data_IF_959442004428
#
_entry.id   IF_959442004428
#
_cell.length_a   1.000
_cell.length_b   1.000
_cell.length_c   1.000
_cell.angle_alpha   90.00
_cell.angle_beta   90.00
_cell.angle_gamma   90.00
#
_symmetry.space_group_name_H-M   'P 1'
#
loop_
_entity.id
_entity.type
_entity.pdbx_description
1 polymer ?
#
# COMPACT_ATOMS: atom_id res chain seq x y z
N UNK A 1 -43.23 -19.04 7.38
CA UNK A 1 -41.76 -18.07 7.07
C UNK A 1 -42.39 -16.61 6.22
N UNK A 2 -41.93 -15.57 6.73
CA UNK A 2 -42.44 -14.45 5.52
C UNK A 2 -41.55 -14.35 4.33
N UNK A 3 -42.56 -14.43 3.24
CA UNK A 3 -41.45 -13.83 1.46
C UNK A 3 -40.54 -12.79 1.68
N UNK A 4 -39.43 -13.22 0.44
CA UNK A 4 -38.97 -12.06 0.64
C UNK A 4 -39.81 -10.69 0.52
N UNK A 5 -40.98 -10.77 -0.42
CA UNK A 5 -41.54 -9.43 -0.97
C UNK A 5 -42.34 -8.85 0.26
N UNK A 6 -42.88 -10.22 1.39
CA UNK A 6 -43.22 -9.20 2.56
C UNK A 6 -42.01 -8.92 3.57
N UNK A 7 -41.16 -9.70 3.33
CA UNK A 7 -39.83 -8.25 4.14
C UNK A 7 -39.31 -7.29 3.36
N UNK A 8 -39.36 -7.22 2.08
CA UNK A 8 -39.33 -5.78 1.36
C UNK A 8 -39.97 -4.76 1.62
N UNK A 9 -41.44 -5.12 1.71
CA UNK A 9 -42.65 -4.22 2.29
C UNK A 9 -42.38 -3.50 2.83
N UNK A 10 -42.20 -2.18 2.89
CA UNK A 10 -41.53 -0.51 3.61
C UNK A 10 -40.18 -0.51 3.36
N UNK A 11 -39.10 -1.23 2.97
CA UNK A 11 -38.21 -0.72 2.82
C UNK A 11 -37.95 0.56 2.21
N UNK A 12 -37.22 1.51 2.84
CA UNK A 12 -36.98 2.90 2.57
C UNK A 12 -35.07 2.97 1.94
N UNK A 13 -35.06 3.08 1.05
CA UNK A 13 -33.69 3.41 0.68
C UNK A 13 -32.92 3.96 1.38
N UNK A 14 -31.50 3.94 2.27
CA UNK A 14 -31.43 5.50 2.45
C UNK A 14 -30.33 6.24 1.74
N UNK A 15 -30.57 7.48 1.98
CA UNK A 15 -29.69 8.39 1.33
C UNK A 15 -28.26 8.64 1.94
N UNK A 16 -27.19 8.01 1.18
CA UNK A 16 -26.00 8.46 1.13
C UNK A 16 -25.42 9.46 1.01
N UNK A 17 -24.24 10.67 1.94
CA UNK A 17 -24.03 11.54 1.25
C UNK A 17 -22.66 11.59 1.17
N UNK A 18 -21.90 12.43 -0.05
CA UNK A 18 -20.45 12.06 -0.40
C UNK A 18 -19.78 12.78 1.05
N UNK A 19 -18.58 11.86 1.51
CA UNK A 19 -17.86 11.99 2.17
C UNK A 19 -16.87 12.75 1.92
N UNK A 20 -16.09 14.06 2.41
CA UNK A 20 -15.29 14.59 1.71
C UNK A 20 -13.48 14.30 2.34
N UNK A 21 -12.88 14.66 1.34
CA UNK A 21 -11.37 14.06 2.05
C UNK A 21 -11.09 14.95 2.81
N UNK A 22 -10.71 15.03 4.28
CA UNK A 22 -10.49 15.66 5.63
C UNK A 22 -9.01 14.48 6.33
N UNK A 23 -7.96 15.55 7.03
CA UNK A 23 -7.48 14.58 7.96
C UNK A 23 -8.56 13.17 8.67
N UNK A 24 -9.57 13.95 9.13
CA UNK A 24 -10.25 13.31 10.14
C UNK A 24 -10.95 11.64 9.15
N UNK A 25 -10.83 11.95 8.30
CA UNK A 25 -11.17 10.68 7.41
C UNK A 25 -9.82 9.95 7.12
N UNK A 26 -9.37 10.86 6.90
CA UNK A 26 -8.01 10.23 6.44
C UNK A 26 -7.58 8.93 7.97
N UNK A 27 -7.92 8.97 8.76
CA UNK A 27 -7.33 9.00 10.27
C UNK A 27 -8.48 7.56 10.91
N UNK A 28 -10.05 7.85 9.70
CA UNK A 28 -10.91 7.10 10.16
C UNK A 28 -10.29 5.66 8.98
N UNK A 29 -10.28 5.74 7.82
CA UNK A 29 -9.62 5.00 7.00
C UNK A 29 -8.13 4.05 7.80
N UNK A 30 -7.34 4.75 8.22
CA UNK A 30 -5.74 4.88 8.72
C UNK A 30 -5.96 2.98 9.62
N UNK A 31 -7.31 3.66 10.52
CA UNK A 31 -7.56 3.04 11.89
C UNK A 31 -8.29 1.72 11.20
N UNK A 32 -9.36 1.99 10.48
CA UNK A 32 -10.22 0.89 10.16
C UNK A 32 -9.56 0.04 9.45
N UNK A 33 -8.61 -0.11 8.56
CA UNK A 33 -7.38 -0.65 7.78
C UNK A 33 -6.65 -1.56 8.71
N UNK A 34 -5.98 -0.64 9.67
CA UNK A 34 -4.99 -1.09 11.16
C UNK A 34 -5.95 -2.10 11.79
N UNK A 35 -6.77 -2.18 12.43
CA UNK A 35 -7.78 -2.97 12.77
C UNK A 35 -7.77 -4.31 11.94
N UNK A 36 -8.40 -4.38 10.83
CA UNK A 36 -8.85 -4.83 9.69
C UNK A 36 -7.58 -6.09 9.45
N UNK A 37 -6.03 -5.30 9.43
CA UNK A 37 -5.08 -5.81 9.31
C UNK A 37 -4.64 -6.50 10.74
N UNK A 38 -4.50 -6.53 11.49
CA UNK A 38 -4.24 -6.77 12.98
C UNK A 38 -5.25 -7.92 13.18
N UNK A 39 -6.50 -8.11 12.86
CA UNK A 39 -7.35 -9.07 13.41
C UNK A 39 -6.93 -10.45 12.22
N UNK A 40 -6.34 -10.10 10.84
CA UNK A 40 -6.36 -11.04 9.75
C UNK A 40 -5.00 -11.48 9.89
N UNK A 41 -3.85 -10.54 10.82
CA UNK A 41 -2.47 -11.19 10.83
C UNK A 41 -2.34 -12.12 11.96
N UNK A 42 -3.43 -11.73 12.93
CA UNK A 42 -3.77 -13.22 14.35
C UNK A 42 -4.79 -14.37 13.72
N UNK A 43 -5.90 -14.03 12.86
CA UNK A 43 -6.59 -14.80 12.48
C UNK A 43 -5.84 -16.05 11.54
N UNK A 44 -4.61 -15.16 10.66
CA UNK A 44 -3.37 -16.32 10.50
C UNK A 44 -2.94 -17.34 10.44
N UNK A 45 -2.12 -16.77 12.11
CA UNK A 45 -1.62 -18.12 13.00
C UNK A 45 -2.67 -18.76 13.57
N UNK A 46 -3.72 -18.63 13.64
CA UNK A 46 -5.25 -19.77 14.25
C UNK A 46 -5.45 -20.37 13.59
N UNK A 47 -5.50 -20.01 11.88
CA UNK A 47 -6.21 -20.86 11.15
C UNK A 47 -4.67 -22.28 10.61
N UNK A 48 -5.17 -23.57 10.93
CA UNK A 48 -4.29 -24.81 10.71
C UNK A 48 -5.05 -25.69 9.60
N UNK A 49 -4.20 -26.02 8.57
CA UNK A 49 -4.21 -27.27 8.08
C UNK A 49 -5.40 -26.93 6.61
N UNK A 50 -5.74 -25.33 6.17
CA UNK A 50 -6.94 -25.14 5.35
C UNK A 50 -5.96 -23.99 4.76
N UNK A 51 -5.49 -24.10 3.54
CA UNK A 51 -4.97 -23.51 2.55
C UNK A 51 -5.81 -22.33 1.54
N UNK A 52 -7.18 -22.67 1.78
CA UNK A 52 -7.97 -21.87 0.90
C UNK A 52 -7.95 -20.59 1.67
N UNK A 53 -8.47 -20.77 3.20
CA UNK A 53 -8.66 -19.72 4.05
C UNK A 53 -7.28 -18.99 4.24
N UNK A 54 -6.03 -19.68 4.58
CA UNK A 54 -4.75 -18.96 4.74
C UNK A 54 -4.46 -17.97 3.34
N UNK A 55 -4.96 -18.29 2.48
CA UNK A 55 -5.16 -17.31 0.49
C UNK A 55 -6.13 -16.37 1.11
N UNK A 56 -7.03 -16.22 1.26
CA UNK A 56 -8.31 -15.61 1.75
C UNK A 56 -7.60 -14.28 3.07
N UNK A 57 -7.23 -14.75 3.84
CA UNK A 57 -6.86 -13.53 4.91
C UNK A 57 -5.61 -13.48 4.36
N UNK A 58 -4.70 -13.55 3.11
CA UNK A 58 -3.70 -13.01 2.26
C UNK A 58 -4.39 -12.00 1.69
N UNK A 59 -5.17 -12.58 0.81
CA UNK A 59 -6.30 -11.74 0.04
C UNK A 59 -7.03 -10.46 0.74
N UNK A 60 -7.30 -10.83 1.51
CA UNK A 60 -8.02 -9.67 2.69
C UNK A 60 -6.86 -8.37 3.31
N UNK A 61 -5.36 -9.07 3.61
CA UNK A 61 -4.44 -8.35 3.88
C UNK A 61 -4.38 -7.20 3.09
N UNK A 62 -3.53 -7.92 1.18
CA UNK A 62 -3.49 -6.97 0.23
C UNK A 62 -4.65 -5.99 0.10
N UNK A 63 -5.76 -6.35 0.20
CA UNK A 63 -7.24 -5.46 0.31
C UNK A 63 -6.69 -4.10 0.52
N UNK A 64 -6.84 -4.31 2.57
CA UNK A 64 -6.59 -3.40 3.32
C UNK A 64 -5.44 -2.46 3.38
N UNK A 65 -4.62 -3.01 2.59
CA UNK A 65 -2.94 -2.23 2.54
C UNK A 65 -2.86 -1.34 1.13
N UNK A 66 -4.09 -2.03 0.44
CA UNK A 66 -3.67 -1.21 -1.26
C UNK A 66 -5.25 0.20 -0.97
N UNK A 67 -5.94 -0.47 -0.07
CA UNK A 67 -7.16 0.66 0.04
C UNK A 67 -6.49 2.05 1.58
N UNK A 68 -5.67 1.95 2.09
CA UNK A 68 -5.19 2.46 2.98
C UNK A 68 -3.99 3.70 1.64
N UNK A 69 -3.06 2.48 1.31
CA UNK A 69 -2.21 3.64 0.24
C UNK A 69 -2.85 4.53 -0.76
N UNK A 70 -3.88 4.05 -1.67
CA UNK A 70 -4.77 4.46 -2.35
C UNK A 70 -5.31 5.98 -1.40
N UNK A 71 -5.93 5.93 -0.61
CA UNK A 71 -6.68 6.76 0.01
C UNK A 71 -5.99 7.31 1.01
N UNK A 72 -4.58 7.00 1.79
CA UNK A 72 -4.25 7.97 2.34
C UNK A 72 -2.48 8.33 2.38
N UNK A 73 -1.83 7.68 0.74
CA UNK A 73 -0.97 8.32 0.52
C UNK A 73 -1.15 8.70 -1.10
N UNK A 74 -2.03 7.89 -2.00
CA UNK A 74 -2.11 8.56 -3.49
C UNK A 74 -2.98 9.76 -3.91
N UNK A 75 -4.28 9.47 -2.85
CA UNK A 75 -5.25 10.43 -2.99
C UNK A 75 -5.25 11.62 -1.75
N UNK A 76 -4.04 11.56 -0.80
CA UNK A 76 -3.76 12.63 -0.38
C UNK A 76 -3.37 13.51 -1.09
N UNK A 77 -3.49 15.07 -0.63
CA UNK A 77 -3.22 16.04 -1.39
C UNK A 77 -1.79 16.47 -0.71
N UNK A 78 -0.58 17.09 -2.36
CA UNK A 78 0.65 17.16 -1.85
C UNK A 78 1.33 16.03 -1.90
N UNK A 79 1.06 14.78 -1.69
CA UNK A 79 1.90 13.72 -1.58
C UNK A 79 1.83 12.67 -3.16
N UNK A 80 0.89 12.01 -3.52
CA UNK A 80 0.71 10.96 -4.48
C UNK A 80 1.47 9.86 -4.25
N UNK A 81 2.43 9.95 -3.72
CA UNK A 81 3.55 8.91 -3.15
C UNK A 81 4.71 9.32 -2.87
N UNK A 82 5.80 8.11 -2.15
CA UNK A 82 6.88 8.70 -1.19
C UNK A 82 7.99 9.69 -1.94
N UNK A 83 7.97 8.73 -3.48
CA UNK A 83 9.13 9.50 -3.90
C UNK A 83 8.54 9.46 -5.95
N UNK A 84 9.34 10.59 -6.37
CA UNK A 84 8.68 10.68 -7.83
C UNK A 84 9.92 10.54 -8.45
N UNK A 85 9.86 9.85 -9.84
CA UNK A 85 10.94 10.03 -11.24
C UNK A 85 10.99 11.18 -11.10
N UNK A 86 12.85 11.57 -10.97
CA UNK A 86 12.68 12.58 -11.72
C UNK A 86 12.59 12.92 -13.33
N UNK A 87 11.75 13.97 -14.25
CA UNK A 87 11.57 14.27 -15.29
C UNK A 87 10.04 13.06 -15.81
N UNK A 88 9.98 12.59 -14.91
CA UNK A 88 8.73 11.72 -15.34
C UNK A 88 7.96 12.09 -16.55
N UNK A 89 6.95 11.25 -17.36
CA UNK A 89 6.13 11.42 -18.76
C UNK A 89 4.86 11.55 -17.62
N UNK A 90 4.02 12.26 -18.66
CA UNK A 90 2.68 12.70 -17.77
C UNK A 90 1.86 11.34 -17.65
N UNK A 91 2.30 10.39 -18.02
CA UNK A 91 1.97 9.04 -17.78
C UNK A 91 2.41 8.19 -17.02
N UNK A 92 1.97 7.97 -15.35
CA UNK A 92 2.50 7.44 -14.56
C UNK A 92 1.42 6.41 -13.83
N UNK A 93 2.43 5.40 -13.20
CA UNK A 93 1.67 4.68 -12.40
C UNK A 93 1.86 4.76 -11.26
N UNK A 94 1.54 4.74 -9.63
CA UNK A 94 1.67 4.72 -8.79
C UNK A 94 2.17 3.26 -8.40
N UNK A 95 3.53 2.89 -8.06
CA UNK A 95 4.28 1.79 -8.03
C UNK A 95 4.29 1.65 -6.33
N UNK A 96 4.26 0.14 -5.87
CA UNK A 96 5.30 -0.17 -4.84
C UNK A 96 6.81 -0.30 -4.36
N UNK A 97 7.10 0.39 -4.39
CA UNK A 97 9.18 -0.13 -4.25
C UNK A 97 9.25 -1.43 -3.71
N UNK A 98 8.77 -1.96 -2.46
CA UNK A 98 8.77 -3.13 -2.09
C UNK A 98 7.21 -3.79 -2.29
N UNK A 99 7.17 -4.96 -3.19
CA UNK A 99 5.88 -5.93 -3.66
C UNK A 99 4.98 -5.87 -2.62
N UNK A 100 3.86 -5.55 -3.08
CA UNK A 100 2.71 -5.57 -1.86
C UNK A 100 2.40 -6.75 -0.69
N UNK A 101 3.01 -7.73 -1.88
CA UNK A 101 3.09 -9.41 -1.21
C UNK A 101 4.05 -9.72 -0.30
N UNK A 102 5.44 -8.98 -0.48
CA UNK A 102 6.30 -9.32 0.25
C UNK A 102 6.17 -7.98 1.61
N UNK A 103 5.19 -6.97 1.70
CA UNK A 103 4.66 -6.90 2.60
C UNK A 103 3.84 -7.10 3.95
N UNK A 104 3.26 -8.06 3.16
CA UNK A 104 1.83 -8.69 3.48
C UNK A 104 2.53 -10.03 4.39
N UNK A 105 3.64 -10.46 3.39
CA UNK A 105 4.29 -12.05 4.41
C UNK A 105 5.44 -11.11 5.62
N UNK A 106 6.09 -9.92 5.37
CA UNK A 106 6.81 -9.65 6.32
C UNK A 106 5.64 -8.84 7.41
N UNK A 107 4.68 -8.69 7.55
CA UNK A 107 3.44 -8.40 8.74
C UNK A 107 3.35 -10.10 9.22
N UNK A 108 2.83 -10.97 8.45
CA UNK A 108 2.46 -12.13 8.63
C UNK A 108 3.77 -13.17 9.40
N UNK A 109 5.09 -12.71 8.97
CA UNK A 109 6.28 -13.17 9.83
C UNK A 109 6.42 -11.97 11.07
N UNK A 110 5.68 -11.49 11.41
CA UNK A 110 5.88 -10.30 12.26
C UNK A 110 7.23 -9.67 12.35
N UNK A 111 7.73 -9.34 11.06
CA UNK A 111 9.12 -8.66 10.94
C UNK A 111 9.05 -7.43 11.22
N UNK A 112 7.56 -6.75 10.02
CA UNK A 112 7.02 -5.51 10.52
C UNK A 112 5.78 -4.68 11.37
N UNK A 113 5.66 -3.73 12.05
CA UNK A 113 4.51 -2.99 12.32
C UNK A 113 3.29 -3.25 10.89
N UNK A 114 1.83 -2.90 11.41
CA UNK A 114 0.89 -2.13 10.61
C UNK A 114 1.38 -0.84 9.86
N UNK A 115 2.19 -0.04 11.02
CA UNK A 115 2.54 1.36 10.84
C UNK A 115 3.92 1.43 9.65
N UNK A 116 4.41 0.44 9.70
CA UNK A 116 5.39 0.15 8.95
C UNK A 116 5.31 -0.86 7.91
N UNK A 117 3.88 -0.83 7.55
CA UNK A 117 3.29 -1.73 6.19
C UNK A 117 2.70 -0.46 5.47
N UNK A 118 2.02 0.32 6.23
CA UNK A 118 1.57 1.55 5.71
C UNK A 118 2.22 2.03 5.51
N UNK A 119 3.69 2.74 5.64
CA UNK A 119 4.56 3.73 5.09
C UNK A 119 5.53 2.45 4.41
N UNK A 120 5.06 2.11 3.80
CA UNK A 120 6.17 1.44 2.79
C UNK A 120 6.63 2.17 1.20
N UNK A 121 7.45 2.15 1.31
CA UNK A 121 7.72 2.97 -0.16
C UNK A 121 7.36 2.92 -1.27
N UNK A 122 6.78 3.80 -1.62
CA UNK A 122 5.74 3.82 -2.71
C UNK A 122 6.12 5.00 -3.84
N UNK A 123 6.22 5.06 -5.35
CA UNK A 123 6.80 5.76 -6.03
C UNK A 123 5.63 6.21 -7.29
N UNK A 124 5.51 7.51 -7.43
CA UNK A 124 5.41 7.85 -9.37
C UNK A 124 5.95 7.54 -10.10
N UNK A 125 5.92 6.45 -10.92
CA UNK A 125 7.22 6.15 -11.92
C UNK A 125 6.66 6.47 -13.04
N UNK A 126 7.33 6.63 -14.54
CA UNK A 126 6.58 6.48 -15.40
C UNK A 126 6.23 5.19 -16.09
N UNK A 127 4.83 5.57 -16.73
CA UNK A 127 3.89 4.09 -17.26
C UNK A 127 5.47 2.94 -18.17
N UNK A 128 6.03 3.41 -18.57
CA UNK A 128 6.77 2.88 -19.86
C UNK A 128 7.87 2.68 -18.98
N UNK A 129 8.60 3.03 -17.85
CA UNK A 129 9.47 1.96 -16.73
C UNK A 129 8.97 1.16 -16.27
N UNK A 130 7.43 1.59 -15.52
CA UNK A 130 6.74 0.43 -15.20
C UNK A 130 6.45 -0.72 -15.68
N UNK A 131 6.61 -0.86 -17.34
CA UNK A 131 6.37 -1.66 -17.92
C UNK A 131 8.14 -2.74 -18.29
N UNK A 132 8.95 -1.55 -18.56
CA UNK A 132 9.78 -2.28 -18.52
C UNK A 132 10.74 -2.96 -17.10
N UNK A 133 10.05 -2.88 -15.82
CA UNK A 133 10.42 -3.49 -14.70
C UNK A 133 9.59 -4.45 -14.67
N UNK A 134 8.78 -4.56 -15.07
CA UNK A 134 7.67 -5.94 -15.27
C UNK A 134 8.70 -6.92 -16.39
N UNK A 135 8.87 -6.51 -17.27
CA UNK A 135 9.96 -7.40 -18.85
C UNK A 135 11.43 -7.92 -18.37
N UNK A 136 11.68 -6.99 -17.56
CA UNK A 136 12.89 -7.27 -17.05
C UNK A 136 12.66 -8.50 -15.54
N UNK A 137 11.67 -9.20 -15.23
CA UNK A 137 11.25 -9.93 -14.09
C UNK A 137 11.15 -9.52 -12.37
N UNK A 138 11.26 -7.91 -12.55
CA UNK A 138 11.37 -7.38 -11.23
C UNK A 138 9.78 -6.99 -10.76
N UNK A 139 8.77 -7.28 -11.44
CA UNK A 139 7.45 -7.25 -10.98
C UNK A 139 6.98 -7.31 -9.66
N UNK A 140 7.44 -8.75 -9.22
CA UNK A 140 7.42 -9.58 -7.88
C UNK A 140 8.56 -9.66 -7.16
N UNK A 141 9.79 -9.29 -7.48
CA UNK A 141 11.32 -9.26 -6.76
C UNK A 141 12.04 -7.90 -6.40
N UNK A 142 12.16 -7.86 -5.79
CA UNK A 142 13.06 -6.85 -5.01
C UNK A 142 14.17 -7.35 -4.37
N UNK A 143 15.45 -7.13 -5.05
CA UNK A 143 17.38 -7.60 -4.78
C UNK A 143 17.65 -7.76 -2.81
N UNK A 144 16.99 -6.50 -2.72
CA UNK A 144 17.34 -5.79 -1.41
C UNK A 144 15.82 -5.27 -0.55
N UNK A 145 15.28 -6.33 0.28
CA UNK A 145 14.22 -5.28 1.24
C UNK A 145 15.10 -4.29 2.20
N UNK A 146 16.19 -4.47 2.48
CA UNK A 146 16.79 -3.12 3.20
C UNK A 146 17.39 -1.80 2.36
N UNK A 147 17.78 -2.42 0.85
CA UNK A 147 17.85 -1.15 0.02
C UNK A 147 16.99 -1.84 -1.14
N UNK A 148 15.87 -0.59 -0.89
CA UNK A 148 14.57 -1.30 -1.98
C UNK A 148 14.80 -0.65 -3.58
N UNK A 149 15.39 0.49 -3.39
CA UNK A 149 15.68 1.34 -4.64
C UNK A 149 17.10 -0.11 -5.72
N UNK A 150 17.44 -0.45 -5.08
CA UNK A 150 18.13 -1.57 -5.87
C UNK A 150 17.20 -2.31 -7.01
N UNK A 151 15.90 -1.92 -6.53
CA UNK A 151 14.70 -2.55 -7.87
C UNK A 151 14.71 -2.32 -9.17
N UNK A 152 15.31 -0.50 -9.17
CA UNK A 152 15.51 0.33 -10.00
C UNK A 152 16.62 0.66 -11.04
N UNK A 153 17.75 -0.32 -10.60
CA UNK A 153 19.02 -0.49 -10.88
C UNK A 153 18.96 -0.92 -12.58
N UNK A 154 17.80 -1.33 -13.15
CA UNK A 154 17.31 -2.08 -14.60
C UNK A 154 17.38 -0.62 -15.12
N UNK A 155 16.40 0.47 -14.44
CA UNK A 155 15.96 1.45 -15.25
C UNK A 155 16.48 3.00 -15.58
N UNK A 156 17.50 2.74 -14.97
CA UNK A 156 18.99 3.77 -15.00
C UNK A 156 18.12 5.68 -14.68
N UNK A 157 17.17 5.41 -13.57
CA UNK A 157 16.56 6.63 -13.11
C UNK A 157 16.75 7.21 -12.32
N UNK A 158 16.53 8.65 -11.69
CA UNK A 158 16.44 9.47 -10.80
C UNK A 158 15.19 9.48 -9.96
N UNK A 159 15.31 9.29 -8.72
CA UNK A 159 14.27 9.51 -7.82
C UNK A 159 14.57 10.29 -6.86
N UNK A 160 13.66 11.51 -6.34
CA UNK A 160 13.24 11.91 -5.37
C UNK A 160 12.20 11.85 -4.32
N UNK A 161 12.32 12.35 -3.36
CA UNK A 161 11.24 12.40 -1.98
C UNK A 161 9.70 13.39 -2.86
N UNK A 162 8.99 13.19 -2.23
CA UNK A 162 7.48 14.46 -2.44
C UNK A 162 7.98 15.27 -2.10
N UNK A 163 8.48 16.03 -1.04
CA UNK A 163 9.20 17.03 -0.45
C UNK A 163 10.50 17.58 -0.96
N UNK A 164 11.15 16.95 -2.09
CA UNK A 164 12.08 17.49 -3.33
C UNK A 164 13.60 17.05 -2.50
N UNK A 165 13.57 16.04 -1.83
CA UNK A 165 14.94 15.86 -1.09
C UNK A 165 15.56 14.67 -2.22
N UNK A 166 16.22 14.97 -2.68
CA UNK A 166 17.37 14.09 -3.53
C UNK A 166 17.80 13.12 -2.60
N UNK A 167 17.58 11.92 -2.36
CA UNK A 167 18.48 10.47 -2.14
C UNK A 167 19.34 10.09 -2.97
N UNK A 168 20.24 9.44 -2.02
CA UNK A 168 21.55 8.73 -2.79
C UNK A 168 20.59 6.73 -3.13
N UNK A 169 20.55 6.97 -3.83
CA UNK A 169 19.48 5.05 -4.15
C UNK A 169 20.47 3.81 -3.72
N UNK A 170 21.60 4.23 -3.78
CA UNK A 170 22.45 3.03 -3.67
C UNK A 170 22.70 2.63 -2.13
N UNK A 171 22.60 3.88 -1.08
CA UNK A 171 22.82 3.89 0.15
C UNK A 171 21.31 4.01 1.08
N UNK A 172 20.44 4.77 0.44
CA UNK A 172 19.12 4.96 0.63
C UNK A 172 18.47 3.62 1.48
N UNK A 173 18.48 3.40 2.87
CA UNK A 173 17.45 2.24 3.37
C UNK A 173 15.90 2.38 3.69
N UNK A 174 15.52 1.17 3.90
CA UNK A 174 14.49 1.44 4.40
C UNK A 174 14.38 1.72 5.88
N UNK A 175 15.36 1.82 6.85
CA UNK A 175 15.21 2.74 8.06
C UNK A 175 15.30 4.12 7.61
N UNK A 176 16.14 4.74 7.01
CA UNK A 176 15.99 6.05 6.52
C UNK A 176 14.45 6.53 5.82
N UNK A 177 14.04 5.86 5.02
CA UNK A 177 12.51 5.66 4.57
C UNK A 177 11.53 6.15 5.66
N UNK A 178 11.48 4.99 6.64
CA UNK A 178 10.61 5.07 7.97
C UNK A 178 11.33 6.12 8.82
N UNK A 179 12.19 6.61 9.08
CA UNK A 179 12.67 8.06 9.55
C UNK A 179 12.06 9.31 8.89
N UNK A 180 12.46 9.22 7.45
CA UNK A 180 12.00 10.62 6.70
C UNK A 180 10.49 10.61 6.35
N UNK A 181 9.80 9.47 6.86
CA UNK A 181 8.09 9.57 6.56
C UNK A 181 7.42 9.02 7.26
N UNK A 182 8.21 9.11 8.29
CA UNK A 182 7.48 9.03 10.02
C UNK A 182 6.29 9.96 10.26
N UNK A 183 6.42 10.91 9.87
CA UNK A 183 5.09 12.91 9.43
C UNK A 183 3.89 12.14 8.77
N UNK A 184 4.23 11.12 8.33
CA UNK A 184 3.22 10.55 6.92
C UNK A 184 2.37 9.95 7.45
N UNK A 185 2.53 8.92 8.71
CA UNK A 185 1.86 8.44 9.33
C UNK A 185 0.83 8.47 10.09
N UNK A 186 -0.11 8.36 9.97
CA UNK A 186 -1.72 8.04 10.09
C UNK A 186 -2.21 8.07 11.72
#
# INVERSE_FOLDING_TARGET
>A
MKTLKESLAGYIAPVYGKTRRTPDTYNTVSTYCADAIQRKVDEYHTVHNDQQWLREIRNDIDNYLRRYHKYCIEQRSGIKSHYYEVAHDEDTDFEHLIPAAMVRDLLLARRITVPQAFNTPTVTLSRAKHHQLKEAGWASKTPSLYHPFRRYECLGIEIRTYDEQDIDQANWTLDQHYAHFEHLVI
#
